data_IF_530482904974
#
_entry.id   IF_530482904974
#
_cell.length_a   1.000
_cell.length_b   1.000
_cell.length_c   1.000
_cell.angle_alpha   90.00
_cell.angle_beta   90.00
_cell.angle_gamma   90.00
#
_symmetry.space_group_name_H-M   'P 1'
#
loop_
_entity.id
_entity.type
_entity.pdbx_description
1 polymer ?
#
# COMPACT_ATOMS: atom_id res chain seq x y z
N UNK A 1 9.06 14.58 -19.15
CA UNK A 1 8.93 13.79 -18.04
C UNK A 1 7.75 14.51 -16.90
N UNK A 2 6.79 13.91 -16.69
CA UNK A 2 6.05 14.70 -15.49
C UNK A 2 7.09 15.09 -14.61
N UNK A 3 7.27 16.44 -13.91
CA UNK A 3 7.92 16.90 -12.89
C UNK A 3 6.97 16.36 -11.55
N UNK A 4 7.58 15.33 -10.89
CA UNK A 4 6.72 15.16 -9.23
C UNK A 4 6.89 16.46 -8.72
N UNK A 5 5.46 17.00 -7.84
CA UNK A 5 5.13 18.15 -6.73
C UNK A 5 5.66 17.84 -6.05
N UNK A 6 6.96 17.92 -5.13
CA UNK A 6 7.27 17.37 -4.25
C UNK A 6 7.06 17.77 -2.90
N UNK A 7 5.98 19.18 -3.09
CA UNK A 7 5.28 19.88 -2.25
C UNK A 7 3.80 19.06 -1.71
N UNK A 8 3.40 17.99 -2.07
CA UNK A 8 2.38 17.85 -2.31
C UNK A 8 1.95 16.22 -1.14
N UNK A 9 2.97 15.80 -0.96
CA UNK A 9 3.13 14.49 -0.36
C UNK A 9 4.35 15.08 1.08
N UNK A 10 3.72 14.69 2.27
CA UNK A 10 4.50 14.90 3.72
C UNK A 10 4.10 13.83 4.26
N UNK A 11 6.05 13.25 4.42
CA UNK A 11 5.53 11.51 4.75
C UNK A 11 5.30 11.36 6.17
N UNK A 12 5.64 12.43 7.09
CA UNK A 12 4.73 12.16 8.31
C UNK A 12 3.38 12.08 8.36
N UNK A 13 2.47 13.27 7.57
CA UNK A 13 1.02 12.85 7.55
C UNK A 13 0.59 11.77 7.05
N UNK A 14 1.44 11.32 6.11
CA UNK A 14 0.97 9.88 5.31
C UNK A 14 0.88 8.79 6.48
N UNK A 15 2.24 9.08 7.22
CA UNK A 15 2.20 7.96 8.35
C UNK A 15 1.26 8.05 9.45
N UNK A 16 0.90 8.73 9.48
CA UNK A 16 -0.48 9.52 10.27
C UNK A 16 -1.54 9.19 9.96
N UNK A 17 -1.84 9.52 9.03
CA UNK A 17 -3.20 8.89 8.18
C UNK A 17 -3.58 6.98 8.15
N UNK A 18 -2.23 6.77 7.74
CA UNK A 18 -2.27 5.23 8.00
C UNK A 18 -2.01 4.55 8.95
N UNK A 19 -1.67 4.95 10.09
CA UNK A 19 -2.04 4.46 11.86
C UNK A 19 -3.22 4.77 12.12
N UNK A 20 -3.83 5.86 11.94
CA UNK A 20 -5.33 6.34 11.90
C UNK A 20 -6.15 5.23 11.54
N UNK A 21 -6.23 5.21 10.11
CA UNK A 21 -6.87 4.33 9.69
C UNK A 21 -7.05 2.98 10.20
N UNK A 22 -5.83 2.23 10.51
CA UNK A 22 -5.73 1.07 10.89
C UNK A 22 -6.28 0.81 12.58
N UNK A 23 -5.85 2.07 13.32
CA UNK A 23 -6.89 2.12 15.03
C UNK A 23 -8.06 2.60 14.63
N UNK A 24 -8.97 2.58 13.40
CA UNK A 24 -10.15 3.12 13.48
C UNK A 24 -10.65 1.76 13.10
N UNK A 25 -12.08 1.20 13.88
CA UNK A 25 -13.20 0.10 13.38
C UNK A 25 -12.59 -0.33 12.15
N UNK A 26 -12.54 -1.12 11.30
CA UNK A 26 -12.66 -1.68 10.07
C UNK A 26 -12.34 -3.12 9.83
N UNK A 27 -12.88 -4.11 8.53
CA UNK A 27 -12.79 -5.42 8.27
C UNK A 27 -11.20 -5.58 8.69
N UNK A 28 -11.19 -6.44 9.27
CA UNK A 28 -9.47 -7.67 9.04
C UNK A 28 -9.04 -7.39 7.75
N UNK A 29 -8.12 -6.93 7.81
CA UNK A 29 -6.98 -6.78 6.99
C UNK A 29 -7.69 -4.97 5.37
N UNK A 30 -8.43 -5.09 5.55
CA UNK A 30 -8.93 -3.81 4.78
C UNK A 30 -7.77 -2.61 5.41
N UNK A 31 -6.84 -2.67 5.35
CA UNK A 31 -5.92 -1.60 5.80
C UNK A 31 -5.19 -0.43 4.52
N UNK A 32 -5.13 0.84 4.22
CA UNK A 32 -4.28 1.14 3.23
C UNK A 32 -2.41 0.90 2.94
N UNK A 33 -2.19 0.32 3.93
CA UNK A 33 -0.89 -0.12 4.18
C UNK A 33 -0.01 -0.62 2.71
N UNK A 34 -0.88 -1.87 2.04
CA UNK A 34 -0.11 -2.16 0.98
C UNK A 34 -0.49 -1.25 -0.34
N UNK A 35 -1.42 -0.63 -0.17
CA UNK A 35 -1.66 1.05 -1.29
C UNK A 35 -0.60 2.07 -1.11
N UNK A 36 -0.21 1.94 0.06
CA UNK A 36 0.95 2.81 0.65
C UNK A 36 2.34 2.40 -0.21
N UNK A 37 2.59 1.32 0.23
CA UNK A 37 3.98 0.75 -0.53
C UNK A 37 3.57 0.42 -1.92
N UNK A 38 2.96 0.27 -2.58
CA UNK A 38 2.74 0.84 -4.05
C UNK A 38 2.90 1.81 -4.24
N UNK A 39 2.40 2.77 -4.05
CA UNK A 39 1.94 4.04 -4.62
C UNK A 39 3.39 5.19 -4.11
N UNK A 40 3.76 4.69 -2.17
CA UNK A 40 5.28 5.21 -1.90
C UNK A 40 6.22 4.43 -2.97
N UNK A 41 6.63 3.29 -3.82
CA UNK A 41 7.08 3.30 -4.62
C UNK A 41 7.55 3.59 -6.14
N UNK A 42 5.78 3.88 -6.05
CA UNK A 42 5.91 4.60 -7.60
C UNK A 42 5.84 5.59 -7.78
N UNK A 43 6.30 6.70 -6.73
CA UNK A 43 6.16 8.06 -6.62
C UNK A 43 7.39 8.46 -5.93
N UNK A 44 7.51 7.75 -4.98
CA UNK A 44 8.87 8.21 -4.01
C UNK A 44 10.19 7.78 -3.70
N UNK A 45 11.01 8.43 -3.29
CA UNK A 45 12.21 7.86 -3.45
C UNK A 45 12.37 5.95 -2.47
N UNK A 46 12.98 5.42 -3.59
CA UNK A 46 13.46 3.96 -3.09
C UNK A 46 13.03 3.50 -1.17
N UNK A 47 13.90 4.63 -0.68
CA UNK A 47 13.87 4.74 1.15
C UNK A 47 12.55 5.31 1.46
N UNK A 48 11.86 5.89 1.22
CA UNK A 48 10.28 6.40 1.58
C UNK A 48 9.11 5.16 1.01
N UNK A 49 9.40 4.71 -0.08
CA UNK A 49 9.33 3.47 -0.20
C UNK A 49 8.52 2.10 0.45
N UNK A 50 9.73 1.83 1.43
CA UNK A 50 9.79 1.13 2.27
C UNK A 50 9.59 1.63 3.79
N UNK A 51 9.97 2.35 4.22
CA UNK A 51 10.21 2.92 5.39
C UNK A 51 8.53 3.39 6.26
N UNK A 52 8.10 3.97 5.05
CA UNK A 52 6.46 4.76 5.34
C UNK A 52 5.36 3.58 5.84
N UNK A 53 5.39 2.56 4.87
CA UNK A 53 4.65 1.46 5.15
C UNK A 53 5.13 0.88 6.57
N UNK A 54 6.77 0.76 6.82
CA UNK A 54 6.92 -0.05 7.78
C UNK A 54 6.34 0.24 9.33
N UNK A 55 7.37 1.86 9.10
CA UNK A 55 7.21 2.62 10.49
C UNK A 55 5.32 2.56 10.69
N UNK A 56 4.55 2.76 9.96
CA UNK A 56 3.21 2.85 9.93
C UNK A 56 2.45 1.94 10.81
N UNK A 57 3.09 0.36 9.95
CA UNK A 57 2.88 -0.33 10.65
C UNK A 57 3.50 -0.88 12.12
N UNK A 58 4.52 -0.52 12.04
CA UNK A 58 5.61 -0.78 14.02
C UNK A 58 4.75 0.23 14.81
N UNK A 59 4.25 1.64 14.70
CA UNK A 59 3.85 2.16 14.99
C UNK A 59 2.23 1.61 15.77
N UNK A 60 1.21 1.54 14.53
CA UNK A 60 0.27 0.88 14.99
C UNK A 60 0.17 -0.04 15.82
N UNK A 61 0.97 -1.11 15.29
CA UNK A 61 1.18 -2.40 16.22
C UNK A 61 1.57 -2.49 17.91
N UNK A 62 2.12 -1.09 18.01
CA UNK A 62 2.32 -0.90 19.02
C UNK A 62 0.99 -0.70 19.92
N UNK A 63 -0.02 -0.13 19.46
CA UNK A 63 -1.52 -0.06 20.24
C UNK A 63 -2.66 -0.87 19.63
N UNK A 64 -2.18 -1.82 18.63
CA UNK A 64 -2.94 -3.29 18.28
C UNK A 64 -2.55 -4.29 19.50
N UNK A 65 -1.10 -4.11 19.49
CA UNK A 65 -0.73 -5.35 20.50
C UNK A 65 0.20 -6.25 19.55
N UNK A 66 1.36 -6.72 19.62
CA UNK A 66 2.46 -7.62 18.86
C UNK A 66 1.95 -8.95 19.25
N UNK A 67 2.20 -9.71 17.68
CA UNK A 67 1.46 -10.78 17.29
C UNK A 67 2.86 -12.03 16.76
N UNK A 68 2.40 -13.23 16.45
CA UNK A 68 3.91 -14.16 16.91
C UNK A 68 4.62 -13.87 15.49
N UNK A 69 6.57 -13.35 15.91
CA UNK A 69 7.44 -12.95 15.52
C UNK A 69 7.43 -13.58 13.31
N UNK A 70 7.12 -14.95 13.58
CA UNK A 70 6.69 -15.26 12.47
C UNK A 70 5.86 -14.91 11.35
N UNK A 71 4.80 -14.48 12.17
CA UNK A 71 3.91 -14.14 11.06
C UNK A 71 4.12 -12.54 10.72
N UNK A 72 4.63 -11.99 11.89
CA UNK A 72 5.33 -10.49 12.02
C UNK A 72 5.82 -9.96 10.98
N UNK A 73 7.15 -11.27 10.63
CA UNK A 73 8.23 -10.94 9.75
C UNK A 73 7.84 -11.31 8.24
N UNK A 74 6.51 -12.37 8.23
CA UNK A 74 6.08 -12.23 7.10
C UNK A 74 5.30 -11.26 6.62
N UNK A 75 4.58 -10.56 7.48
CA UNK A 75 3.50 -9.27 7.13
C UNK A 75 4.55 -7.86 6.68
N UNK A 76 5.51 -8.02 7.25
CA UNK A 76 6.58 -6.50 7.11
C UNK A 76 7.30 -6.97 5.50
N UNK A 77 8.24 -7.97 5.76
CA UNK A 77 8.04 -8.88 4.49
C UNK A 77 7.61 -8.15 3.51
N UNK A 78 6.45 -9.15 3.27
CA UNK A 78 5.50 -8.77 2.12
C UNK A 78 5.13 -7.37 2.03
N UNK A 79 4.81 -6.06 2.54
CA UNK A 79 4.64 -4.54 2.20
C UNK A 79 6.44 -4.52 2.19
N UNK A 80 7.52 -5.14 2.17
CA UNK A 80 8.90 -4.77 1.25
C UNK A 80 8.45 -5.02 -0.12
N UNK A 81 8.11 -6.36 0.05
CA UNK A 81 8.30 -6.63 -1.62
C UNK A 81 7.31 -5.84 -2.26
N UNK A 82 6.13 -5.43 -1.90
CA UNK A 82 4.78 -4.75 -1.95
C UNK A 82 5.33 -3.20 -2.68
N UNK A 83 6.03 -3.04 -1.60
CA UNK A 83 7.23 -1.16 -2.13
C UNK A 83 8.24 -1.66 -3.66
N UNK A 84 8.75 -2.51 -3.47
CA UNK A 84 9.31 -3.18 -4.68
C UNK A 84 8.38 -2.74 -6.37
N UNK A 85 7.37 -3.53 -6.10
CA UNK A 85 6.22 -4.18 -6.72
C UNK A 85 5.82 -2.50 -7.36
N UNK A 86 6.46 -1.60 -6.57
CA UNK A 86 5.70 -0.29 -6.35
C UNK A 86 6.74 0.69 -7.55
N UNK A 87 7.81 0.28 -7.22
CA UNK A 87 8.66 0.62 -7.75
C UNK A 87 8.80 0.43 -9.22
N UNK A 88 8.99 -0.71 -9.74
CA UNK A 88 8.43 -1.37 -10.69
C UNK A 88 7.40 -0.90 -11.43
N UNK A 89 6.55 -0.25 -10.98
CA UNK A 89 5.31 0.24 -11.47
C UNK A 89 5.80 2.09 -11.83
N UNK A 90 6.78 2.44 -11.24
CA UNK A 90 7.22 3.64 -11.42
C UNK A 90 7.72 4.01 -13.09
N UNK A 91 8.21 2.52 -13.84
CA UNK A 91 8.33 2.85 -15.06
C UNK A 91 7.40 2.62 -16.04
N UNK A 92 6.18 2.12 -15.31
CA UNK A 92 5.33 1.11 -16.13
C UNK A 92 3.69 1.48 -15.60
N UNK A 93 2.96 3.27 -15.23
CA UNK A 93 2.23 3.36 -14.89
C UNK A 93 1.15 3.48 -16.14
N UNK A 94 0.26 2.37 -16.02
CA UNK A 94 -0.98 2.61 -16.56
C UNK A 94 -2.57 2.19 -15.22
N UNK A 95 -3.68 2.88 -15.86
CA UNK A 95 -4.40 2.64 -15.06
C UNK A 95 -4.64 0.60 -14.47
N UNK A 96 -4.57 0.23 -15.97
CA UNK A 96 -4.45 -1.29 -15.95
C UNK A 96 -3.15 -2.18 -14.76
N UNK A 97 -1.92 -1.40 -15.18
CA UNK A 97 -0.66 -1.80 -14.24
C UNK A 97 -0.99 -1.54 -13.25
N UNK A 98 -1.73 -0.38 -12.49
CA UNK A 98 -1.78 -0.14 -11.08
C UNK A 98 -2.87 -1.18 -10.15
N UNK A 99 -3.96 -1.46 -10.82
CA UNK A 99 -4.73 -2.69 -10.83
C UNK A 99 -4.51 -3.65 -10.78
N UNK A 100 -3.54 -4.35 -11.58
CA UNK A 100 -3.02 -5.57 -11.73
C UNK A 100 -1.96 -5.84 -10.81
N UNK A 101 -0.93 -4.53 -9.97
CA UNK A 101 0.07 -4.71 -9.23
C UNK A 101 -1.06 -4.43 -7.48
N UNK A 102 -1.98 -3.81 -7.43
CA UNK A 102 -2.77 -3.90 -6.05
C UNK A 102 -3.18 -5.09 -6.15
N UNK A 103 -3.84 -6.18 -7.26
CA UNK A 103 -4.54 -7.78 -6.89
C UNK A 103 -2.88 -8.28 -6.43
N UNK A 104 -1.82 -7.90 -7.72
CA UNK A 104 -0.80 -8.80 -7.10
C UNK A 104 -0.49 -8.50 -5.91
N UNK A 105 -0.38 -7.30 -5.20
CA UNK A 105 -0.14 -7.10 -3.54
C UNK A 105 -0.99 -7.93 -2.45
N UNK A 106 -2.00 -8.30 -2.60
CA UNK A 106 -2.94 -8.96 -2.15
C UNK A 106 -3.36 -10.36 -2.13
N UNK A 107 -2.71 -11.14 -3.30
CA UNK A 107 -2.40 -12.42 -3.33
C UNK A 107 -1.00 -12.78 -3.02
N UNK A 108 -0.35 -11.68 -2.91
CA UNK A 108 1.16 -12.43 -2.21
C UNK A 108 1.62 -11.78 -0.58
N UNK A 109 0.63 -10.92 -0.75
CA UNK A 109 0.25 -10.62 0.57
C UNK A 109 -0.28 -11.96 1.64
N UNK A 110 -1.52 -12.22 1.09
CA UNK A 110 -2.54 -13.81 1.28
C UNK A 110 -1.45 -14.53 1.27
N UNK A 111 -0.67 -15.08 -0.16
CA UNK A 111 0.38 -16.28 0.15
C UNK A 111 1.27 -16.67 1.04
N UNK A 112 1.80 -15.70 1.45
CA UNK A 112 2.67 -14.96 2.61
C UNK A 112 2.49 -15.49 3.87
N UNK A 113 1.65 -14.67 4.16
CA UNK A 113 0.87 -14.83 5.23
C UNK A 113 0.65 -16.52 5.85
N UNK A 114 0.03 -16.62 5.11
CA UNK A 114 -0.83 -18.09 5.54
C UNK A 114 0.29 -19.39 5.43
N UNK A 115 0.99 -18.93 4.71
CA UNK A 115 2.36 -19.77 4.73
C UNK A 115 3.06 -19.58 6.17
N UNK A 116 2.87 -18.47 6.74
CA UNK A 116 3.80 -18.21 8.02
C UNK A 116 3.00 -18.67 9.00
N UNK A 117 1.35 -18.46 8.94
CA UNK A 117 0.11 -18.94 9.63
C UNK A 117 0.62 -20.25 10.03
N UNK A 118 0.99 -21.25 8.68
CA UNK A 118 1.09 -22.87 8.43
C UNK A 118 2.54 -22.93 9.51
N UNK A 119 2.78 -22.21 9.31
CA UNK A 119 4.47 -22.64 10.17
C UNK A 119 4.68 -21.97 11.21
N UNK A 120 3.52 -21.42 12.05
CA UNK A 120 3.86 -21.22 13.63
C UNK A 120 3.12 -23.07 13.64
N UNK A 121 2.51 -23.57 13.67
CA UNK A 121 1.78 -24.96 13.47
C UNK A 121 0.44 -24.38 14.26
N UNK A 122 -0.04 -23.72 14.05
CA UNK A 122 -1.71 -23.11 14.30
C UNK A 122 -2.50 -24.74 13.81
N UNK A 123 -1.68 -25.06 12.16
CA UNK A 123 -2.51 -26.23 11.81
C UNK A 123 -1.08 -27.21 11.61
N UNK A 124 -1.75 -28.87 11.34
CA UNK A 124 -1.09 -29.63 11.34
C UNK A 124 -0.05 -29.62 10.34
N UNK A 125 1.06 -29.98 10.76
CA UNK A 125 2.19 -29.69 9.55
C UNK A 125 2.41 -30.84 8.50
N UNK A 126 1.27 -30.91 7.56
CA UNK A 126 1.52 -31.56 6.76
C UNK A 126 0.49 -31.15 5.51
N UNK A 127 0.38 -31.70 4.73
CA UNK A 127 0.10 -30.61 2.81
C UNK A 127 -1.68 -30.14 3.10
N UNK A 128 -2.18 -31.40 4.84
CA UNK A 128 -3.59 -31.06 4.31
C UNK A 128 -3.76 -29.79 5.28
N UNK A 129 -2.55 -29.74 6.01
CA UNK A 129 -2.78 -28.39 7.30
C UNK A 129 -1.90 -26.97 6.65
N UNK A 130 -1.81 -27.31 5.48
CA UNK A 130 -1.28 -25.88 4.82
C UNK A 130 -2.46 -25.63 3.97
N UNK A 131 -3.10 -26.84 3.09
CA UNK A 131 -4.54 -26.21 2.38
C UNK A 131 -5.30 -25.57 3.44
N UNK A 132 -5.84 -25.78 4.76
CA UNK A 132 -6.44 -25.16 5.84
C UNK A 132 -5.94 -24.01 6.23
N UNK A 133 -4.63 -24.04 6.33
CA UNK A 133 -4.69 -22.35 6.60
C UNK A 133 -5.01 -21.55 5.48
N UNK A 134 -4.53 -22.25 4.05
CA UNK A 134 -5.25 -20.81 3.17
C UNK A 134 -6.80 -20.65 3.32
N UNK A 135 -6.97 -21.99 3.00
CA UNK A 135 -8.99 -22.03 2.99
C UNK A 135 -9.47 -21.09 4.05
N UNK A 136 -8.92 -21.30 5.09
CA UNK A 136 -9.18 -20.62 6.58
C UNK A 136 -8.89 -18.81 5.99
N UNK A 137 -8.21 -18.54 5.62
CA UNK A 137 -7.58 -17.31 4.90
C UNK A 137 -8.45 -16.16 3.66
N UNK A 138 -9.23 -17.42 2.92
CA UNK A 138 -9.67 -16.97 1.86
C UNK A 138 -11.26 -15.17 2.66
N UNK A 139 -11.71 -15.70 3.64
CA UNK A 139 -12.25 -14.27 4.22
C UNK A 139 -11.72 -12.91 4.40
N UNK A 140 -9.95 -13.47 4.45
CA UNK A 140 -9.23 -12.01 4.22
C UNK A 140 -8.85 -11.52 3.17
N UNK A 141 -8.40 -12.34 2.35
CA UNK A 141 -8.35 -12.34 1.13
C UNK A 141 -9.76 -11.33 0.13
N UNK A 142 -10.43 -11.69 0.54
CA UNK A 142 -11.49 -10.75 0.16
C UNK A 142 -11.61 -9.50 0.66
N UNK A 143 -10.84 -9.41 1.99
CA UNK A 143 -11.13 -8.14 2.91
C UNK A 143 -9.84 -7.39 1.74
N UNK A 144 -8.85 -7.98 1.71
CA UNK A 144 -7.42 -7.50 1.62
C UNK A 144 -7.57 -6.64 0.47
N UNK A 145 -8.13 -7.89 -0.93
CA UNK A 145 -8.48 -7.17 -2.25
C UNK A 145 -9.40 -6.01 -2.03
N UNK A 146 -10.48 -5.89 -0.95
CA UNK A 146 -11.15 -4.77 -1.59
C UNK A 146 -10.52 -3.73 -0.88
N UNK A 147 -9.88 -3.86 0.38
CA UNK A 147 -9.04 -2.64 0.86
C UNK A 147 -7.76 -2.02 -0.43
N UNK A 148 -6.71 -3.04 -0.85
CA UNK A 148 -6.29 -2.68 -1.25
C UNK A 148 -6.18 -2.25 -2.55
N UNK A 149 -7.59 -2.90 -3.35
CA UNK A 149 -8.23 -1.66 -4.75
C UNK A 149 -8.71 -0.62 -4.34
N UNK A 150 -9.48 -0.28 -3.15
CA UNK A 150 -10.10 0.84 -3.29
C UNK A 150 -9.16 2.53 -2.69
N UNK A 151 -8.33 1.90 -1.66
CA UNK A 151 -7.27 2.56 -1.49
C UNK A 151 -5.50 2.96 -2.44
N UNK A 152 -5.64 2.01 -3.17
CA UNK A 152 -4.60 2.13 -4.29
C UNK A 152 -5.58 3.23 -5.73
N UNK A 153 -6.93 3.15 -5.89
CA UNK A 153 -7.56 3.75 -6.03
C UNK A 153 -7.54 5.46 -5.55
N UNK A 154 -7.72 5.53 -4.26
CA UNK A 154 -7.85 6.98 -3.90
C UNK A 154 -6.43 7.66 -3.74
N UNK A 155 -4.82 6.73 -3.75
CA UNK A 155 -3.87 7.37 -3.94
C UNK A 155 -3.69 7.91 -5.04
N UNK A 156 -3.43 6.76 -5.85
CA UNK A 156 -3.26 7.26 -7.48
C UNK A 156 -4.11 7.95 -7.96
N UNK A 157 -5.43 7.97 -8.12
CA UNK A 157 -6.18 8.94 -8.69
C UNK A 157 -6.59 10.23 -7.96
N UNK A 158 -6.64 10.27 -6.54
CA UNK A 158 -6.18 11.72 -6.20
C UNK A 158 -4.88 12.01 -6.48
N UNK A 159 -3.84 11.61 -6.38
CA UNK A 159 -2.57 12.61 -6.36
C UNK A 159 -2.56 12.67 -8.38
N UNK A 160 -3.21 11.85 -8.94
CA UNK A 160 -3.31 12.15 -10.49
C UNK A 160 -4.32 13.23 -10.53
N UNK A 161 -5.27 13.34 -9.99
CA UNK A 161 -6.12 14.57 -9.93
C UNK A 161 -5.74 15.71 -9.60
N UNK A 162 -4.97 15.66 -8.28
CA UNK A 162 -4.02 16.65 -7.71
C UNK A 162 -3.30 17.52 -8.90
N UNK A 163 -2.88 16.91 -9.07
CA UNK A 163 -1.50 17.04 -10.30
C UNK A 163 -2.17 17.75 -11.38
N UNK A 164 -3.42 17.16 -12.08
CA UNK A 164 -4.04 17.79 -13.14
C UNK A 164 -4.16 19.17 -12.88
N UNK A 165 -4.91 19.36 -11.70
CA UNK A 165 -5.97 21.33 -11.10
C UNK A 165 -4.33 21.69 -10.54
N UNK A 166 -3.14 21.39 -10.20
CA UNK A 166 -2.19 22.43 -9.85
C UNK A 166 -1.50 22.47 -11.01
N UNK A 167 -1.43 21.71 -11.82
CA UNK A 167 -0.52 21.76 -13.17
C UNK A 167 -1.64 23.53 -14.23
N UNK A 168 -2.78 22.78 -14.86
CA UNK A 168 -3.83 23.87 -14.99
C UNK A 168 -3.69 25.22 -14.32
N UNK A 169 -3.97 25.33 -13.29
CA UNK A 169 -3.93 26.49 -12.63
C UNK A 169 -2.54 27.30 -12.58
N UNK A 170 -1.64 26.59 -12.78
CA UNK A 170 0.17 27.07 -13.22
C UNK A 170 0.33 27.84 -14.79
N UNK A 171 -1.09 26.39 -15.58
CA UNK A 171 -0.81 27.54 -16.99
C UNK A 171 -1.62 29.04 -17.15
N UNK A 172 -2.83 28.76 -16.71
CA UNK A 172 -3.83 29.71 -16.73
C UNK A 172 -3.38 30.85 -15.86
N UNK A 173 -2.33 31.09 -14.80
CA UNK A 173 -1.95 31.89 -14.22
C UNK A 173 -0.67 32.41 -15.37
N UNK A 174 -0.14 31.93 -16.02
CA UNK A 174 1.16 32.21 -16.83
C UNK A 174 0.39 32.42 -17.85
N UNK A 175 -0.50 32.20 -18.61
CA UNK A 175 -1.24 32.68 -19.45
C UNK A 175 -1.82 34.11 -19.80
N UNK A 176 -2.37 34.65 -18.20
CA UNK A 176 -2.80 35.76 -17.70
C UNK A 176 -1.93 37.07 -17.59
N UNK A 177 -0.35 36.68 -17.39
CA UNK A 177 0.37 37.44 -17.47
C UNK A 177 1.42 37.84 -18.47
N UNK A 178 1.01 37.42 -19.33
CA UNK A 178 1.24 37.35 -20.52
C UNK A 178 0.31 38.91 -21.80
N UNK A 179 -0.94 38.52 -21.24
CA UNK A 179 -1.34 40.07 -21.15
C UNK A 179 -1.73 41.24 -20.98
N UNK A 180 -0.87 41.29 -19.93
CA UNK A 180 -1.06 43.08 -19.92
C UNK A 180 0.75 43.40 -19.91
N UNK A 181 0.54 43.91 -21.57
CA UNK A 181 1.73 44.56 -22.25
C UNK A 181 0.97 45.79 -23.08
#
# INVERSE_FOLDING_TARGET
>A
MKKYLPGLINPALIIGLAVAARLLPHPPNFAPIAAMALFGGAYLNRKYAIVIPLVAMFLSDIFIGFYSPVVMTSVYGSFVLVGLLGMWLKKRKSPSNVIAAAVGSSLLFFLITNLAVWATGAYSRDISGLWQSYIMGLPFLKNTLVGDLFYTIGFFGGYELATRVVTNRKFAFAKGKTLTF
#
